data_IF_450776385904
#
_entry.id   IF_450776385904
#
_cell.length_a   1.000
_cell.length_b   1.000
_cell.length_c   1.000
_cell.angle_alpha   90.00
_cell.angle_beta   90.00
_cell.angle_gamma   90.00
#
_symmetry.space_group_name_H-M   'P 1'
#
loop_
_entity.id
_entity.type
_entity.pdbx_description
1 polymer ?
#
# COMPACT_ATOMS: atom_id res chain seq x y z
N UNK A 1 -46.47 -20.57 32.18
CA UNK A 1 -45.75 -21.45 31.07
C UNK A 1 -45.58 -20.64 29.72
N UNK A 2 -46.46 -19.99 29.29
CA UNK A 2 -46.14 -18.89 28.04
C UNK A 2 -44.62 -17.81 28.05
N UNK A 3 -44.49 -17.24 28.89
CA UNK A 3 -43.47 -16.12 29.12
C UNK A 3 -42.53 -17.29 29.59
N UNK A 4 -42.18 -18.48 29.79
CA UNK A 4 -41.06 -19.08 30.55
C UNK A 4 -40.54 -19.76 29.29
N UNK A 5 -41.50 -20.13 28.00
CA UNK A 5 -40.76 -20.65 26.72
C UNK A 5 -40.98 -19.65 25.57
N UNK A 6 -40.90 -18.18 25.83
CA UNK A 6 -39.94 -16.75 25.84
C UNK A 6 -39.31 -16.96 26.17
N UNK A 7 -38.81 -16.99 27.16
CA UNK A 7 -37.89 -16.70 27.79
C UNK A 7 -36.56 -17.59 27.19
N UNK A 8 -36.96 -18.98 27.25
CA UNK A 8 -35.94 -20.07 26.69
C UNK A 8 -35.81 -19.66 25.44
N UNK A 9 -36.30 -19.35 24.61
CA UNK A 9 -36.38 -18.69 23.00
C UNK A 9 -35.68 -17.83 22.72
N UNK A 10 -35.85 -16.69 23.73
CA UNK A 10 -34.64 -15.48 23.74
C UNK A 10 -33.46 -15.62 24.01
N UNK A 11 -33.13 -16.61 25.16
CA UNK A 11 -32.31 -16.66 25.86
C UNK A 11 -31.00 -17.80 24.59
N UNK A 12 -32.02 -18.66 23.51
CA UNK A 12 -31.27 -19.04 22.90
C UNK A 12 -30.86 -18.60 21.38
N UNK A 13 -31.83 -17.61 21.20
CA UNK A 13 -31.45 -16.52 20.03
C UNK A 13 -29.75 -15.24 20.85
N UNK A 14 -29.92 -15.01 21.56
CA UNK A 14 -28.77 -14.53 22.30
C UNK A 14 -27.84 -14.84 22.60
N UNK A 15 -27.62 -16.30 22.68
CA UNK A 15 -26.31 -17.41 22.89
C UNK A 15 -25.52 -17.53 21.43
N UNK A 16 -27.19 -17.36 20.48
CA UNK A 16 -26.92 -17.55 19.41
C UNK A 16 -26.07 -16.48 18.00
N UNK A 17 -26.74 -15.23 18.49
CA UNK A 17 -26.31 -13.41 18.29
C UNK A 17 -24.77 -13.78 18.59
N UNK A 18 -24.44 -14.13 20.01
CA UNK A 18 -23.08 -13.90 20.67
C UNK A 18 -21.90 -14.87 20.06
N UNK A 19 -22.38 -16.68 19.58
CA UNK A 19 -21.74 -17.01 18.66
C UNK A 19 -21.41 -16.51 17.40
N UNK A 20 -22.20 -15.96 16.40
CA UNK A 20 -21.65 -15.43 15.35
C UNK A 20 -21.22 -13.77 15.16
N UNK A 21 -21.13 -13.66 16.40
CA UNK A 21 -20.45 -12.00 16.82
C UNK A 21 -19.24 -12.65 16.75
N UNK A 22 -18.50 -13.57 17.84
CA UNK A 22 -17.38 -14.29 18.20
C UNK A 22 -16.91 -14.56 16.92
N UNK A 23 -17.09 -15.32 16.43
CA UNK A 23 -16.99 -16.30 14.74
C UNK A 23 -16.32 -14.97 13.91
N UNK A 24 -17.20 -13.47 14.08
CA UNK A 24 -17.07 -12.82 12.88
C UNK A 24 -15.73 -11.95 13.10
N UNK A 25 -15.78 -11.88 14.86
CA UNK A 25 -14.60 -11.24 15.40
C UNK A 25 -13.06 -11.95 15.01
N UNK A 26 -12.94 -13.47 14.93
CA UNK A 26 -11.96 -13.94 15.69
C UNK A 26 -11.48 -14.17 14.04
N UNK A 27 -12.49 -14.22 12.59
CA UNK A 27 -12.35 -13.86 11.41
C UNK A 27 -11.52 -12.75 10.68
N UNK A 28 -12.00 -11.44 10.89
CA UNK A 28 -11.76 -10.25 11.13
C UNK A 28 -10.26 -10.12 11.77
N UNK A 29 -9.86 -10.29 12.74
CA UNK A 29 -8.81 -10.97 13.84
C UNK A 29 -7.73 -11.62 12.85
N UNK A 30 -8.08 -12.74 12.26
CA UNK A 30 -7.29 -13.78 11.32
C UNK A 30 -6.71 -12.73 9.64
N UNK A 31 -7.74 -12.62 9.48
CA UNK A 31 -7.70 -11.48 8.16
C UNK A 31 -6.93 -10.10 8.18
N UNK A 32 -6.88 -9.54 9.33
CA UNK A 32 -5.80 -8.36 9.64
C UNK A 32 -4.76 -8.55 10.06
N UNK A 33 -4.39 -9.56 10.47
CA UNK A 33 -2.49 -10.30 11.02
C UNK A 33 -1.64 -10.56 9.56
N UNK A 34 -2.96 -10.89 9.05
CA UNK A 34 -2.21 -12.35 7.13
C UNK A 34 -1.51 -10.10 6.36
N UNK A 35 -2.04 -9.05 6.87
CA UNK A 35 -1.12 -7.70 6.42
C UNK A 35 -0.23 -7.51 6.83
N UNK A 36 0.00 -7.79 8.35
CA UNK A 36 1.00 -6.90 9.63
C UNK A 36 2.67 -7.95 8.27
N UNK A 37 2.70 -9.28 8.08
CA UNK A 37 3.78 -9.84 7.89
C UNK A 37 4.01 -9.19 6.57
N UNK A 38 4.18 -8.44 5.78
CA UNK A 38 4.02 -7.89 4.50
C UNK A 38 4.75 -6.25 4.54
N UNK A 39 4.39 -5.70 5.97
CA UNK A 39 5.11 -4.53 5.84
C UNK A 39 6.31 -4.77 7.32
N UNK A 40 6.32 -6.05 7.84
CA UNK A 40 7.41 -5.71 9.09
C UNK A 40 8.74 -6.15 8.28
N UNK A 41 8.99 -6.58 6.70
CA UNK A 41 10.35 -7.33 6.64
C UNK A 41 10.90 -5.58 5.75
N UNK A 42 10.14 -4.26 6.07
CA UNK A 42 10.73 -3.33 5.50
C UNK A 42 11.97 -3.03 6.11
N UNK A 43 13.34 -2.96 5.40
CA UNK A 43 14.51 -2.55 6.83
C UNK A 43 14.30 -1.00 6.17
N UNK A 44 13.86 -0.64 7.81
CA UNK A 44 13.85 1.23 7.59
C UNK A 44 14.92 1.49 8.29
N UNK A 45 16.07 0.88 8.17
CA UNK A 45 17.62 1.43 9.27
C UNK A 45 18.47 1.80 7.67
N UNK A 46 18.13 1.37 6.59
CA UNK A 46 18.95 1.76 5.76
C UNK A 46 18.12 2.48 4.28
N UNK A 47 18.49 3.96 5.23
CA UNK A 47 17.49 5.01 4.38
C UNK A 47 18.27 5.36 2.85
N UNK A 48 17.51 5.29 1.93
CA UNK A 48 18.15 5.23 0.48
C UNK A 48 17.51 6.60 0.07
N UNK A 49 18.24 7.58 -0.33
CA UNK A 49 17.78 8.98 -1.48
C UNK A 49 17.52 8.89 -2.11
N UNK A 50 16.36 8.89 -2.95
CA UNK A 50 15.82 9.02 -4.85
C UNK A 50 16.40 10.15 -5.14
N UNK A 51 16.68 10.66 -6.34
CA UNK A 51 16.66 11.96 -6.85
C UNK A 51 15.46 11.73 -8.06
N UNK A 52 14.29 12.45 -7.06
CA UNK A 52 13.32 12.81 -8.00
C UNK A 52 13.66 13.47 -9.26
N UNK A 53 13.31 12.63 -10.42
CA UNK A 53 13.63 13.02 -11.43
C UNK A 53 14.63 13.54 -11.97
N UNK A 54 15.76 13.12 -11.20
CA UNK A 54 17.42 14.05 -11.18
C UNK A 54 17.49 15.05 -10.36
N UNK A 55 18.31 16.30 -10.52
CA UNK A 55 18.83 17.28 -10.31
C UNK A 55 17.64 18.12 -10.91
N UNK A 56 17.04 18.95 -9.89
CA UNK A 56 16.04 20.19 -10.19
C UNK A 56 16.53 21.39 -10.97
N UNK A 57 17.77 21.53 -10.84
CA UNK A 57 18.72 22.76 -11.68
C UNK A 57 18.78 22.34 -12.86
N UNK A 58 18.35 21.39 -13.19
CA UNK A 58 18.49 20.71 -14.65
C UNK A 58 17.04 20.56 -15.22
N UNK A 59 16.77 20.03 -16.61
CA UNK A 59 15.62 19.50 -16.96
C UNK A 59 14.99 18.23 -16.38
N UNK A 60 13.70 18.12 -15.49
CA UNK A 60 13.52 16.90 -15.33
C UNK A 60 13.57 15.69 -16.32
N UNK A 61 13.89 14.76 -15.92
CA UNK A 61 13.57 13.02 -16.42
C UNK A 61 15.00 13.45 -17.85
N UNK A 62 15.95 14.35 -17.59
CA UNK A 62 17.08 14.52 -18.77
C UNK A 62 18.67 13.83 -18.22
N UNK A 63 19.00 12.94 -19.25
CA UNK A 63 20.31 12.80 -18.88
C UNK A 63 21.49 13.46 -18.00
N UNK A 64 21.34 14.95 -18.53
CA UNK A 64 22.29 16.07 -17.68
C UNK A 64 22.02 15.97 -16.30
N UNK A 65 20.71 15.80 -16.19
CA UNK A 65 19.86 16.02 -14.89
C UNK A 65 20.17 14.48 -14.03
N UNK A 66 20.37 13.80 -14.65
CA UNK A 66 20.73 12.18 -13.77
C UNK A 66 21.90 11.82 -14.06
N UNK A 67 22.92 12.51 -14.61
CA UNK A 67 24.61 12.32 -14.33
C UNK A 67 25.03 13.51 -13.74
N UNK A 68 24.19 14.13 -13.66
CA UNK A 68 24.54 15.67 -12.24
C UNK A 68 24.25 14.52 -10.45
N UNK A 69 23.18 14.20 -10.56
CA UNK A 69 22.64 13.08 -10.00
C UNK A 69 23.66 12.25 -8.99
N UNK A 70 24.29 11.53 -10.27
CA UNK A 70 25.09 10.39 -10.07
C UNK A 70 26.43 11.01 -9.27
N UNK A 71 26.62 12.43 -10.24
CA UNK A 71 28.49 12.79 -10.13
C UNK A 71 28.19 13.20 -8.61
N UNK A 72 26.67 13.68 -7.89
CA UNK A 72 26.48 14.65 -6.33
C UNK A 72 26.36 13.32 -5.53
N UNK A 73 26.27 11.98 -5.91
CA UNK A 73 26.62 11.07 -5.05
C UNK A 73 25.31 10.10 -4.49
N UNK A 74 23.95 10.55 -5.70
CA UNK A 74 22.94 9.87 -4.99
C UNK A 74 23.47 8.48 -5.95
N UNK A 75 22.71 7.56 -4.92
CA UNK A 75 22.63 5.71 -5.18
C UNK A 75 21.50 5.54 -6.25
N UNK A 76 20.42 6.38 -6.30
CA UNK A 76 18.86 6.22 -6.96
C UNK A 76 18.67 7.27 -7.26
N UNK A 77 18.15 6.70 -8.55
CA UNK A 77 17.74 7.75 -9.50
C UNK A 77 15.78 7.21 -9.78
N UNK A 78 14.90 8.14 -9.56
CA UNK A 78 13.75 8.33 -9.75
C UNK A 78 13.96 8.73 -11.43
N UNK A 79 12.58 8.31 -11.80
CA UNK A 79 11.87 8.60 -13.50
C UNK A 79 10.72 8.00 -13.72
N UNK A 80 9.88 9.06 -14.51
CA UNK A 80 8.38 8.32 -14.67
C UNK A 80 8.50 8.43 -15.77
N UNK A 81 7.52 6.90 -16.62
CA UNK A 81 7.46 6.45 -17.93
C UNK A 81 6.59 6.54 -18.00
N UNK A 82 6.03 6.77 -19.57
CA UNK A 82 4.78 6.61 -20.52
C UNK A 82 5.11 5.50 -21.72
N UNK A 83 3.96 5.44 -22.22
CA UNK A 83 4.22 5.10 -23.30
C UNK A 83 3.61 5.57 -24.44
N UNK A 84 3.72 5.60 -25.86
CA UNK A 84 3.67 6.11 -26.71
C UNK A 84 2.54 5.62 -27.57
N UNK A 85 1.97 6.60 -28.49
CA UNK A 85 0.88 5.34 -29.60
C UNK A 85 1.25 4.46 -30.43
N UNK A 86 2.41 4.22 -30.91
CA UNK A 86 3.87 2.92 -31.06
C UNK A 86 4.40 2.51 -30.34
N UNK A 87 3.64 2.34 -29.16
CA UNK A 87 4.14 1.57 -27.83
C UNK A 87 5.29 1.55 -27.39
N UNK A 88 5.78 2.62 -27.45
CA UNK A 88 7.24 2.62 -27.51
C UNK A 88 7.17 3.53 -25.74
N UNK A 89 8.39 2.83 -25.05
CA UNK A 89 8.59 3.71 -23.31
C UNK A 89 9.61 4.89 -23.77
N UNK A 90 8.68 6.10 -23.10
CA UNK A 90 9.58 6.98 -22.87
C UNK A 90 9.65 7.34 -21.54
N UNK A 91 10.26 8.63 -21.32
CA UNK A 91 10.91 8.99 -19.82
C UNK A 91 10.19 10.19 -20.19
N UNK A 92 9.08 10.46 -19.00
CA UNK A 92 8.24 11.54 -19.00
C UNK A 92 6.97 12.02 -18.14
N UNK A 93 6.93 12.97 -17.22
CA UNK A 93 6.14 12.77 -15.95
C UNK A 93 4.75 13.01 -16.98
N UNK A 94 4.42 14.04 -17.40
CA UNK A 94 3.00 14.63 -18.10
C UNK A 94 2.31 13.79 -18.81
N UNK A 95 0.95 13.45 -18.30
CA UNK A 95 0.33 12.65 -19.60
C UNK A 95 -0.45 13.77 -20.69
N UNK A 96 -0.56 14.62 -20.54
CA UNK A 96 -1.15 15.76 -21.59
C UNK A 96 -0.62 16.67 -21.57
N UNK A 97 0.72 16.53 -21.83
CA UNK A 97 1.84 17.56 -21.85
C UNK A 97 1.55 18.41 -23.61
#
# INVERSE_FOLDING_TARGET
>A
MQIYEQLVVMNKLIKSILFISTTVILITYIYFNQKKEVFENIDTTNKMLFAHRGIAKFPENSWQSFNEANKIGFKSLECDIQCTKDNKLIIYHDKNA
#
